data_IF_703035517133
#
_entry.id   IF_703035517133
#
_cell.length_a   1.000
_cell.length_b   1.000
_cell.length_c   1.000
_cell.angle_alpha   90.00
_cell.angle_beta   90.00
_cell.angle_gamma   90.00
#
_symmetry.space_group_name_H-M   'P 1'
#
loop_
_entity.id
_entity.type
_entity.pdbx_description
1 polymer ?
#
# COMPACT_ATOMS: atom_id res chain seq x y z
N UNK A 1 4.17 -63.25 -52.70
CA UNK A 1 3.65 -61.99 -52.47
C UNK A 1 3.12 -61.50 -51.14
N UNK A 2 3.53 -60.64 -50.41
CA UNK A 2 4.05 -60.11 -48.99
C UNK A 2 2.14 -59.55 -48.28
N UNK A 3 1.91 -60.19 -47.13
CA UNK A 3 1.61 -59.66 -46.41
C UNK A 3 1.39 -59.84 -45.05
N UNK A 4 2.17 -58.99 -44.23
CA UNK A 4 2.05 -59.00 -42.99
C UNK A 4 1.04 -57.66 -42.38
N UNK A 5 0.25 -57.75 -41.44
CA UNK A 5 -0.75 -56.24 -41.09
C UNK A 5 -0.44 -56.11 -39.77
N UNK A 6 -0.46 -54.72 -39.56
CA UNK A 6 0.67 -54.28 -38.38
C UNK A 6 -0.72 -53.99 -36.61
N UNK A 7 0.30 -54.70 -35.55
CA UNK A 7 0.04 -54.10 -34.83
C UNK A 7 -0.03 -53.28 -34.44
N UNK A 8 -0.81 -52.16 -34.14
CA UNK A 8 -0.67 -50.37 -34.14
C UNK A 8 -0.95 -50.14 -32.39
N UNK A 9 0.55 -49.99 -31.90
CA UNK A 9 0.55 -49.27 -30.89
C UNK A 9 0.01 -48.47 -30.67
N UNK A 10 -0.94 -48.02 -29.11
CA UNK A 10 -1.24 -46.94 -29.40
C UNK A 10 -1.26 -46.62 -27.98
N UNK A 11 0.05 -45.41 -28.24
CA UNK A 11 0.66 -44.50 -27.40
C UNK A 11 -0.01 -43.66 -27.22
N UNK A 12 -1.03 -43.23 -25.63
CA UNK A 12 -1.44 -42.26 -25.40
C UNK A 12 -0.43 -41.54 -24.79
N UNK A 13 -0.17 -40.17 -25.55
CA UNK A 13 0.61 -39.18 -24.93
C UNK A 13 -0.01 -38.81 -23.88
N UNK A 14 0.28 -39.25 -22.83
CA UNK A 14 -0.18 -38.58 -21.90
C UNK A 14 0.51 -37.10 -21.56
N UNK A 15 0.49 -35.84 -21.50
CA UNK A 15 0.78 -35.03 -21.50
C UNK A 15 0.37 -34.30 -20.23
N UNK A 16 1.69 -34.25 -19.51
CA UNK A 16 2.19 -33.89 -18.24
C UNK A 16 1.76 -32.71 -18.32
N UNK A 17 0.69 -32.08 -17.48
CA UNK A 17 0.45 -30.79 -16.92
C UNK A 17 1.65 -30.44 -16.50
N UNK A 18 1.80 -28.61 -17.03
CA UNK A 18 2.72 -27.78 -16.74
C UNK A 18 2.51 -28.06 -15.21
N UNK A 19 3.72 -28.09 -14.33
CA UNK A 19 3.55 -27.90 -12.90
C UNK A 19 3.54 -26.42 -12.61
N UNK A 20 2.03 -26.44 -11.33
CA UNK A 20 1.82 -25.10 -10.95
C UNK A 20 2.96 -24.11 -10.58
N UNK A 21 2.83 -23.41 -11.10
CA UNK A 21 4.25 -22.37 -11.08
C UNK A 21 3.77 -21.67 -9.61
N UNK A 22 4.50 -22.34 -8.28
CA UNK A 22 4.18 -21.25 -7.13
C UNK A 22 5.00 -20.22 -7.41
N UNK A 23 4.12 -19.46 -7.49
CA UNK A 23 4.85 -17.65 -7.29
C UNK A 23 5.10 -17.83 -6.00
N UNK A 24 5.95 -17.95 -5.20
CA UNK A 24 6.50 -17.55 -3.81
C UNK A 24 6.31 -16.05 -3.75
N UNK A 25 5.19 -15.44 -3.03
CA UNK A 25 4.69 -14.08 -2.58
C UNK A 25 5.63 -13.51 -1.85
N UNK A 26 6.45 -12.32 -1.62
CA UNK A 26 7.19 -12.16 -0.28
C UNK A 26 5.96 -11.69 1.10
N UNK A 27 6.74 -11.90 2.00
CA UNK A 27 5.95 -11.21 3.38
C UNK A 27 6.68 -9.59 3.31
N UNK A 28 5.70 -8.80 4.02
CA UNK A 28 6.18 -7.64 4.46
C UNK A 28 5.91 -7.12 6.23
N UNK A 29 7.20 -6.90 5.90
CA UNK A 29 7.21 -5.93 7.52
C UNK A 29 6.85 -4.55 7.71
N UNK A 30 6.21 -3.83 8.59
CA UNK A 30 6.20 -2.37 8.66
C UNK A 30 6.52 -2.17 9.92
N UNK A 31 7.48 -1.24 9.60
CA UNK A 31 7.60 -0.42 11.18
C UNK A 31 7.00 0.49 11.06
N UNK A 32 6.18 1.33 11.85
CA UNK A 32 5.66 2.84 11.80
C UNK A 32 6.22 3.57 13.36
N UNK A 33 6.28 4.81 12.54
CA UNK A 33 7.08 6.44 13.05
C UNK A 33 5.41 7.00 13.13
N UNK A 34 5.00 7.54 14.28
CA UNK A 34 3.97 8.87 14.50
C UNK A 34 4.60 10.50 14.69
N UNK A 35 4.60 11.39 14.17
CA UNK A 35 4.64 12.35 14.12
C UNK A 35 3.35 13.55 15.39
N UNK A 36 3.06 13.80 16.50
CA UNK A 36 2.08 14.06 17.21
C UNK A 36 2.33 15.58 17.77
N UNK A 37 3.84 16.26 17.69
CA UNK A 37 3.49 17.42 18.77
C UNK A 37 4.35 18.70 18.30
N UNK A 38 3.20 18.98 16.78
CA UNK A 38 3.69 19.99 16.52
C UNK A 38 2.10 20.79 16.24
N UNK A 39 2.17 21.86 16.75
CA UNK A 39 0.91 23.15 16.45
C UNK A 39 1.46 23.68 14.28
N UNK A 40 0.44 23.06 13.85
CA UNK A 40 0.86 24.04 12.59
C UNK A 40 -0.04 25.32 11.95
N UNK A 41 0.26 25.87 10.90
CA UNK A 41 -0.55 27.55 10.58
C UNK A 41 -1.85 26.61 9.92
N UNK A 42 -2.93 27.16 10.49
CA UNK A 42 -4.12 27.21 9.36
C UNK A 42 -3.97 27.05 7.98
N UNK A 43 -4.24 26.02 7.38
CA UNK A 43 -4.24 25.66 5.90
C UNK A 43 -2.90 25.43 5.47
N UNK A 44 -2.21 24.77 6.74
CA UNK A 44 -0.54 24.04 6.12
C UNK A 44 -1.02 22.55 5.53
N UNK A 45 -0.55 22.86 4.28
CA UNK A 45 -0.38 21.73 3.03
C UNK A 45 1.04 20.81 3.50
N UNK A 46 1.49 19.73 2.79
CA UNK A 46 2.17 18.40 3.49
C UNK A 46 3.16 18.29 4.71
N UNK A 47 1.72 18.40 5.66
CA UNK A 47 2.37 18.41 7.24
C UNK A 47 2.65 16.83 7.21
N UNK A 48 3.73 16.24 7.99
CA UNK A 48 4.04 14.79 8.16
C UNK A 48 3.33 14.08 9.45
N UNK A 49 2.70 13.27 9.43
CA UNK A 49 1.77 13.34 10.19
C UNK A 49 2.21 11.36 10.78
N UNK A 50 2.70 10.56 9.49
CA UNK A 50 3.49 9.09 9.72
C UNK A 50 4.69 9.10 8.68
N UNK A 51 5.21 7.69 9.62
CA UNK A 51 6.48 7.35 8.78
C UNK A 51 6.07 6.09 8.59
N UNK A 52 5.81 5.15 7.57
CA UNK A 52 6.11 3.90 7.54
C UNK A 52 7.42 3.39 6.97
N UNK A 53 8.54 2.67 7.25
CA UNK A 53 9.45 1.84 6.94
C UNK A 53 8.96 0.69 6.49
N UNK A 54 8.52 0.18 5.04
CA UNK A 54 8.23 -1.43 4.28
C UNK A 54 9.24 -1.98 4.25
N UNK A 55 9.75 -3.31 4.57
CA UNK A 55 10.61 -4.06 4.55
C UNK A 55 10.21 -5.28 3.60
N UNK A 56 10.30 -6.13 2.58
CA UNK A 56 10.14 -7.03 1.76
C UNK A 56 10.89 -8.15 2.27
N UNK A 57 10.66 -9.65 2.52
CA UNK A 57 11.53 -10.20 2.91
C UNK A 57 12.24 -11.10 1.43
N UNK A 58 12.62 -11.46 1.35
CA UNK A 58 13.47 -12.19 0.50
C UNK A 58 12.72 -13.16 -0.46
N UNK A 59 11.68 -13.93 -0.16
CA UNK A 59 11.70 -14.53 -1.05
C UNK A 59 10.54 -14.42 -2.39
N UNK A 60 10.02 -13.16 -2.37
CA UNK A 60 9.96 -12.79 -3.73
C UNK A 60 9.38 -11.21 -3.87
N UNK A 61 9.01 -10.24 -4.48
CA UNK A 61 8.41 -9.31 -4.72
C UNK A 61 7.00 -9.02 -4.61
N UNK A 62 6.90 -7.98 -3.61
CA UNK A 62 5.48 -7.59 -3.25
C UNK A 62 4.94 -6.48 -3.49
N UNK A 63 3.72 -6.36 -4.00
CA UNK A 63 2.92 -5.63 -4.48
C UNK A 63 1.80 -4.66 -3.81
N UNK A 64 2.28 -3.43 -3.04
CA UNK A 64 1.07 -2.73 -1.87
C UNK A 64 -0.04 -1.81 -2.72
N UNK A 65 -0.99 -2.56 -2.95
CA UNK A 65 -2.54 -1.94 -3.74
C UNK A 65 -2.92 -0.27 -2.79
N UNK A 66 -3.08 -0.69 -1.37
CA UNK A 66 -3.40 0.61 -0.50
C UNK A 66 -2.67 0.31 1.25
N UNK A 67 -2.73 1.74 2.05
CA UNK A 67 -2.74 1.58 3.20
C UNK A 67 -4.31 2.26 3.74
N UNK A 68 -5.18 1.37 4.03
CA UNK A 68 -5.69 1.43 5.44
C UNK A 68 -5.26 2.81 6.96
N UNK A 69 -6.11 3.68 7.00
CA UNK A 69 -5.19 4.90 7.55
C UNK A 69 -6.37 4.86 8.78
N UNK A 70 -6.62 5.57 10.12
CA UNK A 70 -7.42 6.01 10.74
C UNK A 70 -6.61 7.18 11.59
N UNK A 71 -7.85 8.26 11.05
CA UNK A 71 -7.56 9.65 11.63
C UNK A 71 -8.35 9.48 13.60
N UNK A 72 -7.73 9.96 14.66
CA UNK A 72 -8.02 9.87 16.15
C UNK A 72 -7.43 11.22 16.03
N UNK A 73 -8.09 11.62 17.78
CA UNK A 73 -7.89 13.37 18.12
C UNK A 73 -8.99 14.14 18.04
N UNK A 74 -9.45 14.81 18.67
CA UNK A 74 -10.61 15.88 19.61
C UNK A 74 -10.85 16.64 17.81
N UNK A 75 -10.09 16.79 17.05
CA UNK A 75 -10.43 17.37 15.64
C UNK A 75 -11.25 16.92 14.94
N UNK A 76 -12.15 18.06 13.78
CA UNK A 76 -13.08 17.20 12.85
C UNK A 76 -12.48 17.01 11.58
N UNK A 77 -12.91 15.68 10.83
CA UNK A 77 -12.53 15.42 9.80
C UNK A 77 -12.12 16.37 8.62
N UNK A 78 -13.42 17.58 8.78
CA UNK A 78 -13.22 18.24 7.39
C UNK A 78 -12.07 19.79 7.93
N UNK A 79 -11.52 19.16 9.16
CA UNK A 79 -9.98 20.07 9.44
C UNK A 79 -8.70 19.76 8.68
N UNK A 80 -8.89 18.74 8.27
CA UNK A 80 -7.98 18.31 6.73
C UNK A 80 -9.04 17.92 5.84
N UNK A 81 -7.71 18.79 4.61
CA UNK A 81 -8.51 18.71 3.65
C UNK A 81 -8.63 17.25 2.70
N UNK A 82 -7.13 16.22 3.59
CA UNK A 82 -7.11 14.88 2.71
C UNK A 82 -5.59 14.40 3.68
N UNK A 83 -5.35 13.32 3.06
CA UNK A 83 -4.17 12.49 3.49
C UNK A 83 -3.17 12.20 2.02
N UNK A 84 -2.31 12.07 1.99
CA UNK A 84 -1.69 11.32 0.71
C UNK A 84 -0.56 10.42 1.55
N UNK A 85 -0.06 9.63 0.54
CA UNK A 85 1.52 8.89 1.00
C UNK A 85 2.59 9.91 -0.14
N UNK A 86 4.03 9.86 -0.02
CA UNK A 86 4.76 9.93 -0.85
C UNK A 86 6.03 8.97 -0.46
N UNK A 87 6.91 9.02 -1.37
CA UNK A 87 8.32 8.41 -1.40
C UNK A 87 9.28 9.70 -1.44
N UNK A 88 9.99 9.77 -0.35
CA UNK A 88 10.54 11.07 -0.53
C UNK A 88 10.01 12.15 -0.58
N UNK A 89 10.21 13.13 -2.26
CA UNK A 89 9.35 14.04 -2.77
C UNK A 89 8.60 13.68 -3.58
N UNK A 90 8.43 12.64 -4.04
CA UNK A 90 7.76 12.02 -5.30
C UNK A 90 6.34 11.29 -4.50
N UNK A 91 4.86 12.04 -4.27
CA UNK A 91 3.74 11.78 -4.14
C UNK A 91 3.37 10.64 -5.36
N UNK A 92 3.46 8.97 -4.36
CA UNK A 92 2.59 8.19 -4.73
C UNK A 92 0.95 7.39 -5.13
N UNK A 93 0.68 8.44 -3.84
CA UNK A 93 -0.92 7.92 -4.12
C UNK A 93 -1.88 9.14 -4.77
N UNK A 94 -3.32 9.04 -4.90
CA UNK A 94 -3.90 9.99 -4.78
C UNK A 94 -4.22 10.93 -3.56
N UNK A 95 -4.80 12.46 -3.29
CA UNK A 95 -5.37 12.60 -2.11
C UNK A 95 -6.23 12.00 -1.46
N UNK A 96 -6.76 12.12 -0.51
CA UNK A 96 -7.91 11.14 0.03
C UNK A 96 -8.70 11.94 1.25
N UNK A 97 -9.91 12.59 1.31
CA UNK A 97 -10.60 13.22 2.63
C UNK A 97 -10.92 11.92 2.75
N UNK A 98 -11.14 12.76 4.55
CA UNK A 98 -11.28 11.70 5.51
C UNK A 98 -13.25 11.70 5.62
N UNK A 99 -14.28 11.19 4.78
CA UNK A 99 -15.21 11.11 4.90
C UNK A 99 -16.09 10.37 5.86
N UNK A 100 -15.31 9.12 6.60
CA UNK A 100 -16.12 8.46 7.35
C UNK A 100 -15.87 9.40 8.63
N UNK A 101 -17.38 8.86 9.49
CA UNK A 101 -17.41 9.57 10.64
C UNK A 101 -16.47 8.81 11.36
N UNK A 102 -16.20 7.77 11.42
CA UNK A 102 -15.19 6.95 12.18
C UNK A 102 -13.72 7.61 11.86
N UNK A 103 -13.38 8.21 11.04
CA UNK A 103 -12.14 8.71 10.65
C UNK A 103 -11.17 7.49 9.98
N UNK A 104 -11.73 6.70 9.40
CA UNK A 104 -10.95 5.61 8.81
C UNK A 104 -11.06 6.21 6.98
N UNK A 105 -10.07 5.98 6.49
CA UNK A 105 -9.73 6.32 5.02
C UNK A 105 -9.03 5.56 4.28
N UNK A 106 -9.13 5.04 3.06
CA UNK A 106 -8.25 4.30 2.03
C UNK A 106 -7.32 4.68 1.55
N UNK A 107 -5.67 4.64 1.52
CA UNK A 107 -5.03 5.24 -0.04
C UNK A 107 -4.60 4.54 -0.54
N UNK A 108 -4.67 4.39 -1.62
CA UNK A 108 -4.33 3.47 -3.17
C UNK A 108 -3.02 4.43 -3.66
N UNK A 109 -2.39 2.92 -3.88
CA UNK A 109 -1.23 3.27 -4.68
C UNK A 109 -1.16 3.19 -6.24
N UNK A 110 -0.82 4.12 -6.94
CA UNK A 110 -0.81 4.09 -8.28
C UNK A 110 0.03 2.74 -8.69
N UNK A 111 0.91 2.67 -8.60
CA UNK A 111 2.11 1.66 -8.56
C UNK A 111 3.24 1.30 -7.38
N UNK A 112 2.90 0.62 -6.55
CA UNK A 112 3.64 0.20 -5.56
C UNK A 112 4.37 -1.11 -5.32
N UNK A 113 5.61 -1.47 -5.69
CA UNK A 113 6.46 -3.06 -5.31
C UNK A 113 7.41 -2.70 -4.91
N UNK A 114 7.77 -3.52 -3.72
CA UNK A 114 8.98 -4.07 -3.17
C UNK A 114 9.89 -4.68 -3.99
N UNK A 115 11.20 -4.95 -4.33
CA UNK A 115 11.45 -6.31 -4.72
C UNK A 115 11.74 -7.22 -3.97
N UNK A 116 12.15 -8.50 -3.59
CA UNK A 116 12.56 -9.11 -2.82
C UNK A 116 14.02 -8.74 -2.21
N UNK A 117 14.14 -8.16 -0.62
CA UNK A 117 14.77 -7.92 0.26
C UNK A 117 15.00 -6.22 0.33
N UNK A 118 14.54 -5.84 -0.62
CA UNK A 118 13.98 -4.00 -0.29
C UNK A 118 13.45 -3.67 0.62
N UNK A 119 13.61 -2.57 0.86
CA UNK A 119 13.40 -1.16 1.94
C UNK A 119 12.70 -0.46 1.32
N UNK A 120 11.46 0.11 1.93
CA UNK A 120 11.03 1.64 1.51
C UNK A 120 10.72 2.30 2.79
N UNK A 121 10.71 3.65 2.38
CA UNK A 121 10.29 4.59 3.58
C UNK A 121 9.32 5.14 2.79
N UNK A 122 7.82 5.26 3.17
CA UNK A 122 6.69 6.30 2.90
C UNK A 122 6.13 7.26 3.76
N UNK A 123 6.01 8.28 3.27
CA UNK A 123 5.85 8.98 4.69
C UNK A 123 3.97 9.86 4.12
N UNK A 124 3.49 9.67 5.12
CA UNK A 124 1.80 10.00 4.99
C UNK A 124 1.80 11.77 6.06
N UNK A 125 1.26 12.17 4.27
CA UNK A 125 1.05 13.72 4.57
C UNK A 125 -0.42 14.39 4.89
N UNK A 126 -0.77 14.86 5.62
CA UNK A 126 -1.81 15.86 5.64
C UNK A 126 -2.09 17.33 5.00
N UNK A 127 -2.80 17.49 4.69
CA UNK A 127 -2.96 18.92 4.13
C UNK A 127 -4.78 19.32 4.93
N UNK A 128 -4.05 20.59 5.78
CA UNK A 128 -5.38 21.23 6.36
C UNK A 128 -5.71 22.45 5.94
N UNK A 129 -7.14 22.38 6.79
CA UNK A 129 -8.04 23.31 6.35
C UNK A 129 -7.44 24.68 6.60
N UNK A 130 -8.00 25.98 5.63
CA UNK A 130 -7.62 27.17 6.66
C UNK A 130 -9.03 27.64 7.15
N UNK A 131 -9.95 26.73 7.70
CA UNK A 131 -10.83 26.77 8.62
C UNK A 131 -11.42 25.81 9.31
N UNK A 132 -9.93 25.18 9.65
CA UNK A 132 -9.87 23.81 10.43
C UNK A 132 -9.65 24.76 12.56
N UNK A 133 -10.32 24.34 13.49
CA UNK A 133 -10.43 24.60 14.67
C UNK A 133 -9.04 24.17 15.04
N UNK A 134 -8.95 25.77 15.58
CA UNK A 134 -7.38 26.08 16.53
C UNK A 134 -7.25 24.87 17.62
N UNK A 135 -8.79 24.42 17.87
CA UNK A 135 -8.58 23.34 19.16
C UNK A 135 -8.26 22.16 18.45
N UNK A 136 -8.13 21.86 17.53
CA UNK A 136 -8.32 20.24 16.87
C UNK A 136 -7.18 19.44 16.78
N UNK A 137 -7.45 18.76 17.43
CA UNK A 137 -5.87 17.67 17.70
C UNK A 137 -5.94 16.40 16.38
N UNK A 138 -5.74 16.43 15.82
CA UNK A 138 -5.10 15.01 14.98
C UNK A 138 -3.93 14.15 15.30
N UNK A 139 -4.05 12.70 15.05
CA UNK A 139 -3.60 11.68 14.76
C UNK A 139 -3.97 10.60 13.62
N UNK A 140 -2.59 10.39 12.91
CA UNK A 140 -2.84 9.35 11.89
C UNK A 140 -2.27 7.63 12.50
N UNK A 141 -2.73 7.25 12.54
CA UNK A 141 -2.46 5.63 12.75
C UNK A 141 -2.55 4.10 11.41
#
# INVERSE_FOLDING_TARGET
MISAVFVSYFLHQFQVPPDPVIRDHGSLTVEVQEFSDASVPLGAQRVLMLQLQLTADCSGPVDVRSVSLQRRGLGANDDMKGVYIAEGHRRVSSVRPIARRDGSVHVYFRTLSLRACEKKTLMVFANFSSNASITGEHRIL
#
